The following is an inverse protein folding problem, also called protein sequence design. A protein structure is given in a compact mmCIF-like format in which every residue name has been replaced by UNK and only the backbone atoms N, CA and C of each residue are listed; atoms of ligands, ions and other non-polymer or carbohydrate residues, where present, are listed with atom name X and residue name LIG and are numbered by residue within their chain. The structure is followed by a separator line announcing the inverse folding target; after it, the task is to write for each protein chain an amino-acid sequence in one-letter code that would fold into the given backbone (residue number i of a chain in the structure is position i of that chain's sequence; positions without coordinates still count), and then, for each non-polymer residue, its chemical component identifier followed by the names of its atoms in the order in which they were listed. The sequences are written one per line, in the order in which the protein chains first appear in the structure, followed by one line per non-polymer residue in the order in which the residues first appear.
data_IF_087355335424
#
_entry.id   IF_087355335424
#
_cell.length_a   1.000
_cell.length_b   1.000
_cell.length_c   1.000
_cell.angle_alpha   90.00
_cell.angle_beta   90.00
_cell.angle_gamma   90.00
#
_symmetry.space_group_name_H-M   'P 1'
#
loop_
_entity.id
_entity.type
_entity.pdbx_description
1 polymer ?
#
# COMPACT_ATOMS: atom_id res chain seq x y z
N UNK A 1 9.86 -28.71 -26.48
CA UNK A 1 10.16 -28.07 -24.87
C UNK A 1 8.91 -27.08 -24.51
N UNK A 2 7.92 -26.84 -24.24
CA UNK A 2 6.74 -25.82 -24.39
C UNK A 2 7.15 -25.84 -22.79
N UNK A 3 7.50 -24.46 -22.60
CA UNK A 3 7.85 -23.89 -21.56
C UNK A 3 6.28 -23.12 -20.78
N UNK A 4 6.18 -23.80 -19.46
CA UNK A 4 5.09 -23.70 -18.86
C UNK A 4 5.34 -22.32 -18.56
N UNK A 5 4.14 -21.74 -19.20
CA UNK A 5 3.82 -19.86 -18.95
C UNK A 5 2.96 -19.79 -17.09
N UNK A 6 3.51 -20.01 -15.83
CA UNK A 6 3.02 -20.55 -14.99
C UNK A 6 2.89 -19.15 -14.99
N UNK A 7 0.85 -18.83 -15.37
CA UNK A 7 -0.20 -17.50 -15.54
C UNK A 7 0.06 -17.09 -13.73
N UNK A 8 0.58 -16.28 -14.01
CA UNK A 8 0.77 -14.67 -12.78
C UNK A 8 -0.35 -14.72 -12.29
N UNK A 9 -1.47 -14.90 -11.09
CA UNK A 9 -2.41 -14.84 -10.62
C UNK A 9 -2.64 -13.13 -10.71
N UNK A 10 -3.69 -12.63 -11.59
CA UNK A 10 -4.26 -11.15 -11.61
C UNK A 10 -4.08 -10.54 -10.31
N UNK A 11 -3.45 -9.50 -10.07
CA UNK A 11 -3.24 -8.56 -8.85
C UNK A 11 -5.11 -7.35 -8.94
N UNK A 12 -5.39 -7.64 -7.80
CA UNK A 12 -6.70 -7.05 -7.11
C UNK A 12 -6.72 -5.44 -7.38
N UNK A 13 -6.34 -4.69 -7.89
CA UNK A 13 -6.43 -3.47 -8.21
C UNK A 13 -7.01 -3.13 -9.65
N UNK A 14 -6.20 -3.51 -10.59
CA UNK A 14 -5.93 -3.58 -12.10
C UNK A 14 -7.20 -4.12 -12.90
N UNK A 15 -7.74 -3.84 -13.53
CA UNK A 15 -8.52 -4.32 -14.66
C UNK A 15 -7.41 -4.99 -15.59
N UNK A 16 -6.53 -6.15 -15.82
CA UNK A 16 -5.65 -6.79 -16.23
C UNK A 16 -6.31 -7.63 -17.24
N UNK A 17 -6.03 -7.00 -18.86
CA UNK A 17 -6.92 -8.32 -19.90
C UNK A 17 -6.04 -9.53 -20.03
N UNK A 18 -6.45 -10.68 -20.10
CA UNK A 18 -5.88 -12.10 -20.21
C UNK A 18 -4.53 -12.03 -20.66
N UNK A 19 -3.68 -11.71 -21.43
CA UNK A 19 -2.52 -11.15 -21.98
C UNK A 19 -1.91 -10.44 -21.30
N UNK A 20 -2.45 -9.16 -20.29
CA UNK A 20 -1.36 -8.22 -20.01
C UNK A 20 -0.82 -8.64 -18.60
N UNK A 21 0.72 -7.99 -19.03
CA UNK A 21 1.36 -8.32 -17.85
C UNK A 21 1.37 -7.94 -16.21
N UNK A 22 1.18 -8.37 -15.31
CA UNK A 22 1.16 -7.74 -14.06
C UNK A 22 2.10 -6.47 -13.52
N UNK A 23 1.39 -5.55 -13.32
CA UNK A 23 2.18 -3.96 -13.10
C UNK A 23 3.26 -4.21 -12.22
N UNK A 24 4.03 -3.36 -12.62
CA UNK A 24 5.44 -3.66 -11.58
C UNK A 24 5.45 -2.51 -10.22
N UNK A 25 3.90 -1.57 -10.20
CA UNK A 25 3.99 -0.88 -8.56
C UNK A 25 3.26 -1.97 -8.16
N UNK A 26 1.92 -2.35 -8.62
CA UNK A 26 0.94 -3.63 -8.54
C UNK A 26 1.79 -4.27 -7.90
N UNK A 27 2.51 -5.41 -8.10
CA UNK A 27 3.25 -6.78 -7.59
C UNK A 27 4.03 -5.80 -6.20
N UNK A 28 4.98 -4.76 -6.29
CA UNK A 28 5.56 -4.19 -5.60
C UNK A 28 4.94 -4.14 -4.05
N UNK A 29 3.63 -3.60 -4.21
CA UNK A 29 2.22 -2.98 -3.20
C UNK A 29 1.94 -4.50 -2.73
N UNK A 30 1.44 -5.21 -3.43
CA UNK A 30 0.88 -6.84 -3.28
C UNK A 30 2.48 -7.50 -2.26
N UNK A 31 3.34 -7.44 -2.74
CA UNK A 31 4.21 -7.97 -1.70
C UNK A 31 4.68 -7.56 -0.71
N UNK A 32 4.33 -6.17 -0.31
CA UNK A 32 4.49 -5.45 0.52
C UNK A 32 2.96 -5.80 1.50
N UNK A 33 2.34 -6.31 1.07
CA UNK A 33 0.85 -6.56 1.54
C UNK A 33 1.24 -7.76 2.15
N UNK A 34 1.34 -9.21 1.61
CA UNK A 34 1.98 -10.18 1.77
C UNK A 34 3.02 -9.91 3.76
N UNK A 35 4.06 -9.45 3.52
CA UNK A 35 4.41 -9.44 4.63
C UNK A 35 3.39 -8.36 5.38
N UNK A 36 2.59 -7.77 5.46
CA UNK A 36 1.61 -6.84 6.68
C UNK A 36 0.67 -7.98 6.64
N UNK A 37 0.12 -9.00 5.84
CA UNK A 37 -0.81 -10.01 6.27
C UNK A 37 -0.04 -11.24 7.13
N UNK A 38 1.38 -11.58 6.78
CA UNK A 38 2.16 -12.48 7.84
C UNK A 38 1.76 -12.16 8.93
N UNK A 39 2.55 -10.76 9.25
CA UNK A 39 2.68 -10.02 10.75
C UNK A 39 1.06 -9.76 11.50
N UNK A 40 0.16 -9.47 10.56
CA UNK A 40 -1.18 -9.02 11.56
C UNK A 40 -1.79 -10.49 11.53
N UNK A 41 -2.21 -11.34 10.82
CA UNK A 41 -2.77 -12.46 10.74
C UNK A 41 -4.25 -12.01 11.80
N UNK A 42 -4.90 -13.02 12.37
CA UNK A 42 -5.77 -13.04 13.06
C UNK A 42 -5.52 -12.12 14.82
N UNK A 43 -4.42 -11.05 14.92
CA UNK A 43 -3.82 -10.33 15.89
C UNK A 43 -5.00 -9.33 16.20
N UNK A 44 -4.77 -8.89 17.42
CA UNK A 44 -5.45 -7.79 18.27
C UNK A 44 -4.48 -6.53 17.48
N UNK A 45 -5.33 -5.23 17.58
CA UNK A 45 -4.97 -4.32 16.46
C UNK A 45 -2.86 -3.48 17.34
N UNK A 46 -3.67 -3.37 18.92
CA UNK A 46 -1.83 -2.94 19.34
C UNK A 46 -0.95 -4.48 19.01
N UNK A 47 -1.42 -5.58 18.86
CA UNK A 47 -0.28 -6.41 18.73
C UNK A 47 -0.18 -6.48 17.49
N UNK A 48 -0.86 -6.14 16.46
CA UNK A 48 -0.70 -6.30 14.77
C UNK A 48 0.25 -5.38 14.96
N UNK A 49 0.41 -4.03 15.09
CA UNK A 49 0.87 -2.72 15.15
C UNK A 49 2.20 -3.42 15.90
N UNK A 50 2.74 -3.57 16.97
CA UNK A 50 3.77 -4.06 17.67
C UNK A 50 4.53 -4.51 16.33
N UNK A 51 4.05 -5.90 16.25
CA UNK A 51 4.46 -6.84 15.23
C UNK A 51 4.98 -6.07 13.90
N UNK A 52 4.22 -5.43 13.70
CA UNK A 52 4.87 -4.60 11.97
C UNK A 52 5.68 -3.43 12.03
N UNK A 53 6.13 -2.92 13.57
CA UNK A 53 7.26 -1.91 13.91
C UNK A 53 8.36 -3.07 14.14
N UNK A 54 8.22 -4.24 14.87
CA UNK A 54 9.51 -5.15 14.94
C UNK A 54 9.78 -5.73 13.46
N UNK A 55 9.29 -6.04 12.57
CA UNK A 55 9.10 -6.36 10.89
C UNK A 55 10.52 -4.92 10.24
N UNK A 56 10.35 -3.60 11.18
CA UNK A 56 10.84 -2.30 10.80
C UNK A 56 11.98 -2.72 11.49
N UNK A 57 11.98 -2.97 12.45
CA UNK A 57 13.12 -3.16 13.69
C UNK A 57 13.89 -3.98 13.57
N UNK A 58 13.68 -5.98 12.70
CA UNK A 58 14.55 -6.81 12.56
C UNK A 58 15.29 -6.19 11.21
N UNK A 59 14.44 -5.92 10.41
CA UNK A 59 15.59 -5.12 9.10
C UNK A 59 16.65 -4.55 9.63
N UNK A 60 17.14 -3.59 10.82
CA UNK A 60 17.82 -3.10 10.75
C UNK A 60 19.02 -3.70 11.54
N UNK A 61 18.89 -4.91 12.26
CA UNK A 61 19.64 -6.01 12.58
C UNK A 61 20.40 -7.00 11.47
N UNK A 62 20.09 -6.72 10.05
CA UNK A 62 20.46 -7.39 9.41
C UNK A 62 21.84 -6.85 8.67
N UNK A 63 22.14 -5.54 8.91
CA UNK A 63 23.41 -5.03 8.73
C UNK A 63 23.63 -4.23 9.37
N UNK A 64 25.59 -4.02 9.67
CA UNK A 64 25.96 -2.49 10.82
C UNK A 64 25.79 -1.16 9.90
N UNK A 65 26.47 -1.20 8.78
CA UNK A 65 26.69 -0.03 7.82
C UNK A 65 25.72 0.20 7.19
N UNK A 66 24.24 -0.32 6.96
CA UNK A 66 23.20 0.42 6.13
C UNK A 66 21.79 -0.33 7.25
N UNK A 67 22.34 -0.33 8.18
CA UNK A 67 21.18 -0.17 8.86
C UNK A 67 19.63 0.56 8.99
N UNK A 68 20.15 1.92 9.04
CA UNK A 68 18.86 3.16 8.78
C UNK A 68 18.28 3.01 7.64
N UNK A 69 19.32 2.81 6.06
CA UNK A 69 18.61 2.53 5.25
C UNK A 69 17.51 1.42 4.65
N UNK A 70 18.37 0.31 5.23
CA UNK A 70 17.33 -0.87 5.40
C UNK A 70 16.26 -1.25 5.76
N UNK A 71 16.33 -0.33 7.27
CA UNK A 71 14.87 0.17 7.75
C UNK A 71 13.94 0.88 7.28
N UNK A 72 14.19 1.71 6.40
CA UNK A 72 13.63 2.97 5.92
C UNK A 72 13.08 1.93 4.75
N UNK A 73 13.87 1.15 4.15
CA UNK A 73 12.73 0.37 3.13
C UNK A 73 12.07 -0.52 3.03
N UNK A 74 12.56 -1.25 4.13
CA UNK A 74 11.47 -2.12 5.26
C UNK A 74 9.99 -1.37 5.68
N UNK A 75 10.59 -0.36 6.19
CA UNK A 75 9.22 0.45 6.94
C UNK A 75 8.56 1.32 5.62
N UNK A 76 9.23 1.65 3.97
CA UNK A 76 8.09 1.81 2.54
C UNK A 76 7.12 0.96 2.57
N UNK A 77 7.95 -0.50 2.25
CA UNK A 77 7.65 -1.73 1.93
C UNK A 77 6.24 -1.79 3.11
N UNK A 78 6.36 -1.94 4.34
CA UNK A 78 5.05 -1.91 5.24
C UNK A 78 3.83 -1.31 4.83
N UNK A 79 4.75 0.26 4.70
CA UNK A 79 3.42 1.30 4.62
C UNK A 79 2.92 1.22 3.36
N UNK A 80 3.41 0.80 2.35
CA UNK A 80 3.28 0.32 0.85
C UNK A 80 1.91 -0.53 0.54
N UNK A 81 2.45 -1.26 1.77
CA UNK A 81 1.77 -2.88 2.02
C UNK A 81 0.41 -2.54 2.59
N UNK A 82 -0.24 -1.89 3.60
CA UNK A 82 -0.94 -1.61 4.19
C UNK A 82 -1.53 -0.85 3.75
N UNK A 83 -1.32 0.11 2.42
CA UNK A 83 -1.67 1.04 1.77
C UNK A 83 -2.69 -0.39 0.74
N UNK A 84 -2.14 -1.11 -0.04
CA UNK A 84 -2.51 -1.88 -0.64
C UNK A 84 -3.47 -2.98 -0.07
N UNK A 85 -3.60 -3.30 0.66
CA UNK A 85 -4.61 -3.52 1.75
C UNK A 85 -5.76 -2.51 1.75
N UNK A 86 -5.44 -1.71 2.08
CA UNK A 86 -6.86 -0.07 1.92
C UNK A 86 -7.36 -0.42 0.50
N UNK A 87 -6.36 -0.58 -0.43
CA UNK A 87 -7.36 -0.12 -1.97
C UNK A 87 -7.89 -1.62 -1.92
N UNK A 88 -7.23 -2.66 -2.02
CA UNK A 88 -7.43 -4.08 -2.32
C UNK A 88 -8.67 -5.04 -1.65
N UNK A 89 -8.97 -4.69 -0.20
CA UNK A 89 -9.72 -5.32 0.62
C UNK A 89 -10.61 -4.53 1.12
N UNK A 90 -11.90 -4.15 0.64
CA UNK A 90 -12.84 -3.19 1.14
C UNK A 90 -13.38 -3.39 2.55
N UNK A 91 -13.57 -4.99 2.85
CA UNK A 91 -14.06 -5.19 3.84
C UNK A 91 -13.13 -5.18 5.58
N UNK A 92 -11.81 -5.20 5.32
CA UNK A 92 -11.14 -4.97 6.18
C UNK A 92 -10.23 -3.53 5.90
N UNK A 93 -10.69 -2.43 5.30
CA UNK A 93 -9.88 -0.95 5.36
C UNK A 93 -9.64 -0.18 5.99
N UNK A 94 -10.51 -0.53 6.36
CA UNK A 94 -10.61 0.50 8.21
C UNK A 94 -9.78 -0.01 8.99
N UNK A 95 -9.29 -1.70 9.17
CA UNK A 95 -8.23 -1.91 9.61
C UNK A 95 -7.21 -2.02 9.61
N UNK A 96 -7.06 -2.01 7.82
CA UNK A 96 -5.30 -1.52 7.09
C UNK A 96 -5.16 -0.31 7.61
N UNK A 97 -6.13 0.81 7.70
CA UNK A 97 -5.86 2.25 7.55
C UNK A 97 -5.40 2.73 8.87
N UNK A 98 -6.14 2.11 9.90
CA UNK A 98 -5.60 2.42 11.66
C UNK A 98 -4.31 1.97 11.72
N UNK A 99 -3.86 0.68 11.23
CA UNK A 99 -2.74 -0.13 11.19
C UNK A 99 -1.66 1.31 10.30
N UNK A 100 -1.89 1.65 9.52
CA UNK A 100 -1.54 2.47 8.55
C UNK A 100 -1.02 3.99 9.25
N UNK A 101 -2.15 4.56 10.06
CA UNK A 101 -1.97 5.68 10.82
C UNK A 101 -1.03 5.73 12.01
N UNK A 102 -1.30 3.90 12.59
CA UNK A 102 -0.52 3.63 13.59
C UNK A 102 1.07 3.50 13.39
N UNK A 103 1.34 2.89 12.48
CA UNK A 103 2.75 2.69 11.75
C UNK A 103 3.50 4.06 11.62
N UNK A 104 2.85 4.82 10.43
CA UNK A 104 3.14 5.70 10.00
C UNK A 104 3.42 7.22 11.23
N UNK A 105 2.71 7.12 12.21
CA UNK A 105 2.83 7.85 13.37
C UNK A 105 3.27 9.28 13.55
N UNK A 106 2.19 9.54 12.17
CA UNK A 106 2.22 11.17 11.87
C UNK A 106 3.32 11.22 10.89
N UNK A 107 4.10 10.48 10.18
CA UNK A 107 5.14 10.76 9.27
C UNK A 107 4.51 10.10 7.92
N UNK A 108 3.86 10.51 7.45
CA UNK A 108 2.66 10.56 6.32
C UNK A 108 3.46 10.38 5.28
N UNK A 109 4.57 10.75 4.73
CA UNK A 109 5.60 10.72 3.62
C UNK A 109 4.95 9.77 2.58
N UNK A 110 5.79 8.86 3.35
CA UNK A 110 6.13 7.27 2.57
C UNK A 110 4.39 7.24 1.92
N UNK A 111 3.48 6.83 2.99
CA UNK A 111 2.26 6.90 2.38
C UNK A 111 1.56 7.54 1.48
N UNK A 112 1.78 8.89 1.42
CA UNK A 112 1.47 9.73 0.36
C UNK A 112 2.29 9.61 -0.88
N UNK A 113 3.65 9.44 -0.59
CA UNK A 113 4.25 9.06 -2.14
C UNK A 113 3.34 8.05 -2.62
N UNK A 114 3.31 6.96 -2.18
CA UNK A 114 2.80 5.62 -2.75
C UNK A 114 1.03 6.07 -3.22
N UNK A 115 0.64 6.75 -2.48
CA UNK A 115 -1.17 6.91 -3.12
C UNK A 115 -0.81 7.84 -4.49
N UNK A 116 -0.28 8.61 -4.48
CA UNK A 116 0.58 9.56 -5.96
C UNK A 116 0.94 8.85 -6.94
N UNK A 117 1.95 7.58 -6.70
CA UNK A 117 2.52 6.69 -7.90
C UNK A 117 1.24 5.93 -8.32
N UNK A 118 0.41 5.55 -7.33
CA UNK A 118 -0.99 4.86 -7.73
C UNK A 118 -1.83 5.60 -8.55
N UNK A 119 -1.73 6.89 -8.30
CA UNK A 119 -2.74 7.77 -9.09
C UNK A 119 -2.37 8.35 -9.93
N UNK A 120 -0.90 8.03 -10.56
CA UNK A 120 -0.41 8.73 -11.96
C UNK A 120 -0.46 7.31 -12.47
N UNK A 121 0.10 6.02 -12.11
CA UNK A 121 0.55 4.63 -13.00
C UNK A 121 -0.67 3.84 -13.17
N UNK A 122 -1.65 3.85 -12.31
CA UNK A 122 -2.44 2.37 -12.14
C UNK A 122 -4.18 3.30 -11.68
N UNK A 123 -4.39 4.23 -11.86
CA UNK A 123 -5.30 5.05 -11.48
C UNK A 123 -6.60 4.81 -13.02
N UNK A 124 -5.96 4.98 -14.54
CA UNK A 124 -6.43 4.79 -15.42
C UNK A 124 -7.21 3.54 -15.85
N UNK A 125 -6.45 2.25 -15.50
CA UNK A 125 -6.40 0.92 -15.47
C UNK A 125 -7.01 0.70 -14.07
N UNK A 126 -7.40 1.12 -13.33
CA UNK A 126 -8.03 0.27 -11.53
C UNK A 126 -9.74 0.41 -11.93
N UNK A 127 -9.75 -1.10 -11.57
CA UNK A 127 -11.69 -1.11 -11.50
C UNK A 127 -11.92 -0.11 -9.98
N UNK A 128 -13.54 -0.47 -10.44
CA UNK A 128 -14.42 1.06 -9.60
C UNK A 128 -14.36 0.85 -8.07
N UNK A 129 -14.17 -0.63 -7.36
CA UNK A 129 -13.74 -0.69 -6.39
C UNK A 129 -12.60 0.00 -5.63
N UNK A 130 -11.87 -0.06 -6.49
CA UNK A 130 -10.17 0.18 -5.92
C UNK A 130 -10.13 1.49 -6.13
N UNK A 131 -10.67 2.40 -7.00
CA UNK A 131 -11.26 3.69 -6.95
C UNK A 131 -12.34 4.22 -6.05
N UNK A 132 -13.12 3.66 -5.57
CA UNK A 132 -14.07 3.81 -4.29
C UNK A 132 -12.98 3.99 -3.27
N UNK A 133 -11.81 3.01 -3.06
CA UNK A 133 -11.30 2.74 -1.59
C UNK A 133 -10.02 3.67 -1.82
N UNK A 134 -9.49 4.10 -2.88
CA UNK A 134 -8.94 5.59 -3.13
C UNK A 134 -9.79 7.01 -2.43
N UNK A 135 -11.26 7.18 -2.91
CA UNK A 135 -11.54 8.21 -2.31
C UNK A 135 -11.80 8.17 -0.73
N UNK A 136 -11.90 6.50 -0.20
CA UNK A 136 -12.46 6.05 1.10
C UNK A 136 -11.00 6.66 1.89
N UNK A 137 -9.35 6.27 1.38
CA UNK A 137 -8.44 7.01 1.92
C UNK A 137 -8.02 7.58 2.39
N UNK A 138 -8.62 9.13 1.28
CA UNK A 138 -8.50 10.17 0.86
C UNK A 138 -9.11 10.71 2.15
N UNK A 139 -10.87 10.83 2.70
CA UNK A 139 -12.07 10.78 3.04
C UNK A 139 -11.66 10.33 4.39
N UNK A 140 -10.80 9.10 5.02
CA UNK A 140 -10.11 9.08 6.28
C UNK A 140 -9.10 9.71 6.61
N UNK A 141 -8.13 10.25 5.67
CA UNK A 141 -7.07 11.03 5.92
C UNK A 141 -7.33 12.53 5.95
N UNK A 142 -8.57 13.14 5.62
CA UNK A 142 -9.12 14.46 5.51
C UNK A 142 -9.46 14.58 7.16
N UNK A 143 -10.42 13.36 7.54
CA UNK A 143 -11.09 13.34 8.66
C UNK A 143 -9.99 13.45 10.63
N UNK A 144 -8.88 12.90 9.82
CA UNK A 144 -7.88 12.75 10.67
C UNK A 144 -6.71 13.76 10.48
N UNK A 145 -6.50 14.90 10.14
CA UNK A 145 -5.90 16.33 9.52
C UNK A 145 -4.57 15.83 9.41
N UNK A 146 -4.41 14.35 8.31
CA UNK A 146 -3.12 14.22 7.67
C UNK A 146 -2.60 14.84 6.24
N UNK A 147 -1.00 15.99 7.46
CA UNK A 147 -0.81 16.88 7.18
C UNK A 147 0.01 16.49 5.26
N UNK A 148 -0.27 17.81 4.60
CA UNK A 148 0.28 17.65 3.20
C UNK A 148 -0.75 16.93 2.22
N UNK A 149 -1.60 16.74 2.61
CA UNK A 149 -2.66 15.42 2.31
C UNK A 149 -3.20 16.69 0.78
N UNK A 150 -3.76 17.90 1.14
CA UNK A 150 -4.22 18.27 -0.21
C UNK A 150 -3.05 18.58 -1.50
N UNK A 151 -1.55 18.44 -1.24
CA UNK A 151 -0.71 18.55 -2.18
C UNK A 151 -0.90 17.12 -2.99
N UNK A 152 -1.71 15.84 -2.56
CA UNK A 152 -1.86 14.23 -3.23
C UNK A 152 -3.44 14.64 -3.75
N UNK A 153 -4.33 15.55 -2.84
CA UNK A 153 -5.42 15.76 -3.57
C UNK A 153 -5.85 16.07 -4.98
N UNK A 154 -5.24 17.14 -5.42
CA UNK A 154 -5.08 17.85 -6.68
C UNK A 154 -4.79 16.71 -7.58
N UNK A 155 -3.90 15.84 -7.59
CA UNK A 155 -3.53 14.73 -8.54
C UNK A 155 -4.65 13.72 -8.43
N UNK A 156 -4.98 13.64 -7.39
CA UNK A 156 -6.96 12.53 -7.74
C UNK A 156 -7.67 13.43 -8.40
N UNK A 157 -8.04 14.41 -8.13
CA UNK A 157 -9.04 15.50 -8.89
C UNK A 157 -8.72 15.49 -10.32
N UNK A 158 -7.62 15.78 -10.66
CA UNK A 158 -6.97 15.35 -12.00
C UNK A 158 -6.70 14.00 -12.95
N UNK A 159 -6.79 12.84 -12.11
CA UNK A 159 -6.93 11.61 -12.94
C UNK A 159 -8.54 11.85 -12.79
N UNK A 160 -9.22 11.91 -11.80
CA UNK A 160 -10.54 11.26 -11.93
C UNK A 160 -11.70 12.58 -13.48
N UNK A 161 -11.04 13.87 -13.46
CA UNK A 161 -11.39 13.91 -14.82
C UNK A 161 -10.52 14.03 -15.92
N UNK A 162 -9.60 13.73 -16.09
CA UNK A 162 -8.82 13.15 -17.74
C UNK A 162 -9.47 11.52 -18.05
N UNK A 163 -10.24 10.73 -17.01
CA UNK A 163 -10.82 9.93 -17.43
C UNK A 163 -12.39 9.89 -17.68
#
# INVERSE_FOLDING_TARGET
MEGSSIAKKPGKLLNLGLHEQQDELEQKLENGFAIVLSRMGNLHEREAHDQLLQAVADAKLMSYDLSEFIAFQMYEVVIGGLLYGVLSDPVNASKYYDALTLVANGSWFCALCNVNMVLFELYPRLHNEARQQILFFFRESIRVNVPKIDNVLINLIRNANDG
#
